data_IF_318950903408
#
_entry.id   IF_318950903408
#
_cell.length_a   1.000
_cell.length_b   1.000
_cell.length_c   1.000
_cell.angle_alpha   90.00
_cell.angle_beta   90.00
_cell.angle_gamma   90.00
#
_symmetry.space_group_name_H-M   'P 1'
#
loop_
_entity.id
_entity.type
_entity.pdbx_description
1 polymer ?
#
# COMPACT_ATOMS: atom_id res chain seq x y z
N UNK A 1 -15.91 14.27 6.89
CA UNK A 1 -17.14 13.95 8.44
C UNK A 1 -16.04 12.56 9.25
N UNK A 2 -16.86 11.42 8.18
CA UNK A 2 -16.38 10.22 9.20
C UNK A 2 -14.80 10.19 9.24
N UNK A 3 -13.97 9.79 8.36
CA UNK A 3 -12.88 9.70 8.53
C UNK A 3 -11.60 10.74 9.86
N UNK A 4 -11.99 11.53 9.41
CA UNK A 4 -11.41 12.70 11.01
C UNK A 4 -11.98 12.19 12.36
N UNK A 5 -12.88 12.41 12.48
CA UNK A 5 -13.87 11.36 13.89
C UNK A 5 -13.09 9.56 14.01
N UNK A 6 -12.77 8.89 12.76
CA UNK A 6 -12.24 7.59 13.02
C UNK A 6 -10.78 7.76 13.24
N UNK A 7 -9.81 8.63 12.48
CA UNK A 7 -8.43 9.07 12.66
C UNK A 7 -8.20 9.04 14.14
N UNK A 8 -8.99 10.09 15.35
CA UNK A 8 -8.64 10.82 16.33
C UNK A 8 -9.34 9.49 17.48
N UNK A 9 -10.37 8.94 17.07
CA UNK A 9 -10.83 8.05 18.26
C UNK A 9 -9.28 6.93 17.82
N UNK A 10 -9.36 6.40 16.82
CA UNK A 10 -7.87 5.27 16.88
C UNK A 10 -7.02 5.51 17.71
N UNK A 11 -6.52 7.03 17.03
CA UNK A 11 -5.39 7.81 17.64
C UNK A 11 -5.19 7.88 19.36
N UNK A 12 -6.21 7.92 20.01
CA UNK A 12 -6.29 7.84 21.15
C UNK A 12 -6.28 6.66 21.79
N UNK A 13 -7.02 5.72 21.04
CA UNK A 13 -7.36 4.55 21.36
C UNK A 13 -5.69 3.71 21.53
N UNK A 14 -4.79 4.27 20.21
CA UNK A 14 -3.40 3.49 20.22
C UNK A 14 -2.75 4.39 21.17
N UNK A 15 -2.83 5.52 21.75
CA UNK A 15 -2.07 6.11 22.51
C UNK A 15 -2.09 5.58 24.53
N UNK A 16 -2.59 4.92 24.74
CA UNK A 16 -2.88 4.34 25.91
C UNK A 16 -2.12 2.92 26.08
N UNK A 17 -2.10 2.03 25.00
CA UNK A 17 -1.80 0.38 24.67
C UNK A 17 -0.54 0.18 24.46
N UNK A 18 0.21 1.63 24.11
CA UNK A 18 1.77 1.22 24.06
C UNK A 18 3.01 1.96 24.61
N UNK A 19 3.87 1.45 25.34
CA UNK A 19 5.24 2.21 25.62
C UNK A 19 5.51 3.26 24.38
N UNK A 20 5.59 4.36 24.81
CA UNK A 20 6.22 5.31 24.41
C UNK A 20 7.39 5.82 22.82
N UNK A 21 8.31 5.02 23.33
CA UNK A 21 9.16 5.26 22.46
C UNK A 21 9.80 4.92 21.31
N UNK A 22 9.03 4.23 20.50
CA UNK A 22 8.83 3.83 19.01
C UNK A 22 7.64 3.77 18.54
N UNK A 23 6.66 4.18 19.18
CA UNK A 23 5.97 4.27 18.12
C UNK A 23 5.35 5.52 17.55
N UNK A 24 6.05 6.70 18.27
CA UNK A 24 6.12 7.88 17.03
C UNK A 24 6.51 7.53 15.67
N UNK A 25 7.76 7.27 16.22
CA UNK A 25 8.93 6.62 14.76
C UNK A 25 7.81 5.97 13.90
N UNK A 26 7.55 4.79 14.61
CA UNK A 26 6.88 3.84 13.30
C UNK A 26 5.74 4.12 12.46
N UNK A 27 4.82 5.19 13.63
CA UNK A 27 3.59 5.52 13.07
C UNK A 27 4.02 7.00 12.30
N UNK A 28 5.04 7.27 12.38
CA UNK A 28 5.47 8.83 11.42
C UNK A 28 6.11 8.31 10.25
N UNK A 29 6.83 7.19 9.98
CA UNK A 29 7.16 6.74 9.20
C UNK A 29 5.99 5.63 8.24
N UNK A 30 5.49 4.66 8.82
CA UNK A 30 4.11 4.39 8.12
C UNK A 30 3.68 5.43 7.25
N UNK A 31 2.93 6.81 7.96
CA UNK A 31 2.32 7.67 7.51
C UNK A 31 3.06 8.47 6.39
N UNK A 32 4.23 8.81 6.40
CA UNK A 32 4.95 9.31 5.42
C UNK A 32 4.86 8.09 4.21
N UNK A 33 5.26 6.67 4.34
CA UNK A 33 4.99 5.84 3.51
C UNK A 33 3.76 6.03 2.48
N UNK A 34 2.52 6.12 3.17
CA UNK A 34 1.71 6.10 2.77
C UNK A 34 1.51 6.99 1.93
N UNK A 35 1.19 8.25 2.84
CA UNK A 35 1.33 9.77 1.69
C UNK A 35 2.34 9.42 0.41
N UNK A 36 3.42 9.08 0.81
CA UNK A 36 3.98 8.57 -0.78
C UNK A 36 3.54 8.23 -1.77
N UNK A 37 3.63 6.85 -1.20
CA UNK A 37 2.49 6.10 -1.87
C UNK A 37 0.98 6.24 -2.39
N UNK A 38 0.14 7.06 -1.58
CA UNK A 38 -0.97 8.46 -2.21
C UNK A 38 -0.66 9.16 -3.46
N UNK A 39 0.35 9.63 -3.36
CA UNK A 39 1.45 10.69 -4.07
C UNK A 39 1.32 9.74 -5.51
N UNK A 40 2.22 9.01 -5.50
CA UNK A 40 3.10 7.97 -6.35
C UNK A 40 2.02 7.28 -7.57
N UNK A 41 1.28 6.79 -6.37
CA UNK A 41 0.38 5.66 -7.08
C UNK A 41 -0.86 5.96 -8.35
N UNK A 42 -1.33 7.03 -8.32
CA UNK A 42 -1.97 7.79 -8.88
C UNK A 42 -1.42 8.03 -10.79
N UNK A 43 -0.18 8.81 -10.51
CA UNK A 43 0.84 8.80 -11.66
C UNK A 43 1.19 7.46 -12.25
N UNK A 44 1.52 6.50 -11.45
CA UNK A 44 1.99 4.96 -12.36
C UNK A 44 0.68 4.41 -12.84
N UNK A 45 -0.53 4.50 -12.15
CA UNK A 45 -1.77 4.05 -12.76
C UNK A 45 -2.08 4.88 -13.68
N UNK A 46 -1.65 6.07 -14.06
CA UNK A 46 -2.04 7.10 -15.44
C UNK A 46 -1.32 6.61 -16.17
N UNK A 47 0.34 6.40 -16.22
CA UNK A 47 1.18 5.41 -17.05
C UNK A 47 0.51 4.46 -18.05
N UNK A 48 0.15 3.18 -16.71
CA UNK A 48 -0.44 1.57 -17.44
C UNK A 48 -1.56 1.93 -17.86
N UNK A 49 -2.52 3.00 -17.70
CA UNK A 49 -3.96 3.38 -18.11
C UNK A 49 -3.82 3.83 -20.12
N UNK A 50 -2.62 5.05 -19.93
CA UNK A 50 -2.28 5.55 -21.58
C UNK A 50 -1.41 4.43 -21.96
N UNK A 51 -1.00 3.62 -21.85
CA UNK A 51 -0.24 2.17 -22.29
C UNK A 51 -0.96 1.78 -22.79
N UNK A 52 -2.18 1.15 -21.67
CA UNK A 52 -2.96 0.27 -22.23
C UNK A 52 -4.18 0.50 -23.46
N UNK A 53 -4.62 2.07 -23.51
CA UNK A 53 -5.06 2.61 -24.63
C UNK A 53 -4.41 2.77 -25.71
N UNK A 54 -2.84 3.05 -25.47
CA UNK A 54 -2.33 3.02 -27.20
C UNK A 54 -1.88 1.54 -27.60
N UNK A 55 -2.47 0.13 -26.81
CA UNK A 55 -2.57 -0.99 -27.46
C UNK A 55 -3.79 -1.69 -27.28
N UNK A 56 -4.35 -1.01 -27.18
CA UNK A 56 -5.98 -1.41 -27.88
C UNK A 56 -6.34 -2.63 -29.21
N UNK A 57 -5.31 -2.46 -30.05
CA UNK A 57 -5.36 -2.67 -31.08
C UNK A 57 -4.31 -4.35 -31.32
N UNK A 58 -3.67 -4.39 -30.27
CA UNK A 58 -2.54 -5.27 -30.25
C UNK A 58 -3.22 -6.84 -29.49
N UNK A 59 -2.65 -7.81 -30.75
CA UNK A 59 -3.58 -9.22 -31.21
C UNK A 59 -3.00 -10.52 -29.80
N UNK A 60 -2.00 -9.41 -28.91
CA UNK A 60 -1.60 -10.06 -27.50
C UNK A 60 -1.56 -9.24 -26.38
N UNK A 61 -2.72 -9.83 -25.48
CA UNK A 61 -3.12 -8.80 -23.77
C UNK A 61 -3.09 -7.51 -24.64
N UNK A 62 -4.46 -7.17 -24.86
CA UNK A 62 -5.43 -6.03 -25.56
C UNK A 62 -5.47 -5.01 -23.96
N UNK A 63 -5.40 -3.96 -24.21
CA UNK A 63 -5.45 -2.94 -23.53
C UNK A 63 -6.10 -3.18 -21.63
N UNK A 64 -7.72 -4.02 -21.47
CA UNK A 64 -7.90 -3.82 -20.70
C UNK A 64 -7.53 -5.17 -20.01
N UNK A 65 -6.86 -6.37 -20.50
CA UNK A 65 -6.25 -7.34 -20.13
C UNK A 65 -5.03 -7.23 -19.42
N UNK A 66 -4.35 -5.73 -19.73
CA UNK A 66 -3.29 -5.39 -19.47
C UNK A 66 -3.29 -4.80 -18.36
N UNK A 67 -4.41 -3.79 -18.28
CA UNK A 67 -4.64 -3.45 -16.71
C UNK A 67 -5.19 -4.42 -15.64
N UNK A 68 -5.83 -5.34 -16.06
CA UNK A 68 -5.81 -6.31 -15.23
C UNK A 68 -4.88 -7.26 -14.66
N UNK A 69 -3.93 -7.68 -15.64
CA UNK A 69 -2.75 -8.31 -14.92
C UNK A 69 -1.79 -7.52 -14.50
N UNK A 70 -1.57 -6.40 -14.75
CA UNK A 70 -1.09 -5.20 -14.05
C UNK A 70 -1.72 -5.34 -12.50
N UNK A 71 -2.81 -5.07 -12.25
CA UNK A 71 -3.39 -5.29 -10.76
C UNK A 71 -3.01 -6.32 -10.35
N UNK A 72 -3.27 -7.34 -10.99
CA UNK A 72 -2.94 -8.69 -9.92
C UNK A 72 -1.50 -8.70 -9.59
N UNK A 73 -0.47 -8.60 -10.78
CA UNK A 73 0.96 -8.53 -10.28
C UNK A 73 1.11 -7.64 -9.00
N UNK A 74 0.46 -6.50 -8.86
CA UNK A 74 0.79 -5.42 -7.90
C UNK A 74 -0.29 -5.97 -6.69
N UNK A 75 -0.88 -6.56 -6.69
CA UNK A 75 -1.78 -7.29 -5.23
C UNK A 75 -0.96 -8.40 -5.20
N UNK A 76 -0.48 -9.12 -6.04
CA UNK A 76 0.30 -10.66 -5.60
C UNK A 76 1.82 -9.94 -4.65
N UNK A 77 2.73 -9.22 -5.12
CA UNK A 77 3.38 -8.30 -4.52
C UNK A 77 3.53 -7.82 -2.94
N UNK A 78 1.90 -7.08 -3.18
CA UNK A 78 1.40 -6.48 -1.74
C UNK A 78 1.47 -7.79 -1.22
N UNK A 79 0.82 -8.65 -1.23
CA UNK A 79 0.41 -9.86 -0.57
C UNK A 79 1.43 -10.03 -0.08
N UNK A 80 2.66 -10.92 -1.18
CA UNK A 80 4.07 -11.21 -0.62
C UNK A 80 4.66 -10.02 0.58
N UNK A 81 4.78 -8.92 0.37
CA UNK A 81 5.46 -8.24 1.18
C UNK A 81 4.72 -7.94 2.45
N UNK A 82 3.36 -8.22 3.02
CA UNK A 82 2.33 -8.04 3.75
C UNK A 82 3.14 -9.38 4.73
N UNK A 83 3.38 -10.50 4.13
CA UNK A 83 3.54 -11.69 4.59
C UNK A 83 5.33 -11.37 5.31
N UNK A 84 6.30 -10.65 4.38
CA UNK A 84 7.44 -10.64 4.88
C UNK A 84 7.45 -10.06 6.42
N UNK A 85 6.90 -9.44 7.05
CA UNK A 85 6.99 -8.82 8.30
C UNK A 85 6.89 -10.12 9.08
N UNK A 86 6.28 -11.26 8.72
CA UNK A 86 5.82 -12.21 9.74
C UNK A 86 6.94 -13.34 10.24
N UNK A 87 7.75 -13.23 8.96
CA UNK A 87 8.55 -13.73 8.66
C UNK A 87 10.16 -13.30 9.81
N UNK A 88 10.61 -12.18 9.55
CA UNK A 88 11.57 -11.08 10.39
C UNK A 88 10.94 -11.32 12.34
N UNK A 89 9.81 -11.61 12.36
CA UNK A 89 9.44 -11.53 13.61
C UNK A 89 9.34 -12.96 14.64
N UNK A 90 9.47 -13.88 13.50
CA UNK A 90 10.16 -15.41 14.02
C UNK A 90 11.23 -15.62 14.58
N UNK A 91 12.30 -14.78 14.30
CA UNK A 91 13.73 -14.80 14.98
C UNK A 91 13.89 -13.65 16.25
N UNK A 92 13.47 -13.91 17.21
CA UNK A 92 13.89 -12.77 17.93
C UNK A 92 12.79 -13.79 19.34
N UNK A 93 12.90 -15.18 19.35
CA UNK A 93 12.54 -15.82 20.69
C UNK A 93 13.75 -16.38 21.27
N UNK A 94 14.42 -15.20 22.19
CA UNK A 94 15.39 -15.37 23.31
C UNK A 94 16.60 -15.85 23.26
#
# INVERSE_FOLDING_TARGET
MFQVTTITVCNILMNDAVSQDLRASANGLSVTLMSIFKAVAPAVAGVIFSWAQRRQTASFLPGDHLVFFMLNAATVIGLMCTFGPHFARGSTKH
#
